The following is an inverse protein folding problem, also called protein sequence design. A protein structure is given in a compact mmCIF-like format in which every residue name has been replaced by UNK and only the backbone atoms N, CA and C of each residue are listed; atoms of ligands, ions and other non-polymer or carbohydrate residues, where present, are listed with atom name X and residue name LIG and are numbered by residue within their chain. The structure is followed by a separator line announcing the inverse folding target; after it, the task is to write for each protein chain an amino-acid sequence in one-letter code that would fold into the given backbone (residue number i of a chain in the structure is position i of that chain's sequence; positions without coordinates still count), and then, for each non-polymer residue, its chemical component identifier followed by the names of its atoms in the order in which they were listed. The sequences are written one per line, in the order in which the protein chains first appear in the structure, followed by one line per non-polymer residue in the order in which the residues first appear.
data_IF_820822987384
#
_entry.id   IF_820822987384
#
_cell.length_a   1.000
_cell.length_b   1.000
_cell.length_c   1.000
_cell.angle_alpha   90.00
_cell.angle_beta   90.00
_cell.angle_gamma   90.00
#
_symmetry.space_group_name_H-M   'P 1'
#
loop_
_entity.id
_entity.type
_entity.pdbx_description
1 polymer ?
#
# COMPACT_ATOMS: atom_id res chain seq x y z
N UNK A 1 -9.33 11.59 15.72
CA UNK A 1 -9.18 10.35 14.89
C UNK A 1 -9.73 8.96 15.70
N UNK A 2 -10.19 8.41 14.51
CA UNK A 2 -11.02 7.06 15.05
C UNK A 2 -10.59 5.61 14.43
N UNK A 3 -10.02 4.98 15.86
CA UNK A 3 -9.56 3.62 15.42
C UNK A 3 -10.63 2.22 15.49
N UNK A 4 -10.73 1.84 14.12
CA UNK A 4 -11.16 0.39 14.94
C UNK A 4 -10.26 -0.48 14.57
N UNK A 5 -10.25 -1.04 16.39
CA UNK A 5 -9.69 -2.58 16.45
C UNK A 5 -9.79 -4.16 16.05
N UNK A 6 -9.77 -4.71 15.04
CA UNK A 6 -10.48 -5.75 15.24
C UNK A 6 -9.74 -7.11 15.63
N UNK A 7 -9.76 -8.07 16.83
CA UNK A 7 -8.91 -8.90 17.62
C UNK A 7 -9.81 -9.41 18.97
N UNK A 8 -9.51 -10.58 18.56
CA UNK A 8 -10.25 -11.71 19.22
C UNK A 8 -10.34 -11.99 20.66
N UNK A 9 -8.85 -11.52 21.20
CA UNK A 9 -7.90 -11.71 22.24
C UNK A 9 -8.59 -10.67 22.67
N UNK A 10 -9.62 -10.76 24.20
CA UNK A 10 -10.30 -9.60 24.74
C UNK A 10 -9.02 -8.63 25.63
N UNK A 11 -7.98 -9.12 26.17
CA UNK A 11 -7.00 -8.83 26.96
C UNK A 11 -5.97 -7.87 25.83
N UNK A 12 -5.90 -8.35 24.84
CA UNK A 12 -4.87 -7.44 24.08
C UNK A 12 -5.95 -6.32 23.01
N UNK A 13 -7.13 -6.60 22.66
CA UNK A 13 -8.02 -5.88 22.53
C UNK A 13 -8.34 -4.19 23.50
N UNK A 14 -8.14 -4.18 24.68
CA UNK A 14 -8.34 -3.72 25.44
C UNK A 14 -7.13 -3.07 25.45
N UNK A 15 -6.43 -3.53 26.25
CA UNK A 15 -4.94 -3.14 26.41
C UNK A 15 -4.74 -2.08 25.29
N UNK A 16 -5.01 -2.68 23.80
CA UNK A 16 -4.22 -1.39 22.95
C UNK A 16 -5.45 -0.31 22.39
N UNK A 17 -6.80 -0.54 23.08
CA UNK A 17 -7.79 0.31 23.12
C UNK A 17 -7.49 1.37 23.96
N UNK A 18 -6.83 1.30 25.50
CA UNK A 18 -6.74 1.58 26.44
C UNK A 18 -5.27 2.89 26.06
N UNK A 19 -4.15 1.94 25.36
CA UNK A 19 -3.67 2.92 24.82
C UNK A 19 -3.60 4.04 23.88
N UNK A 20 -4.44 3.53 22.87
CA UNK A 20 -4.62 4.80 21.75
C UNK A 20 -5.58 5.80 22.22
N UNK A 21 -6.26 5.39 23.38
CA UNK A 21 -6.93 6.63 23.90
C UNK A 21 -6.28 7.29 24.81
N UNK A 22 -5.12 7.02 25.21
CA UNK A 22 -4.40 7.62 26.28
C UNK A 22 -3.51 8.73 24.97
N UNK A 23 -3.10 8.96 23.55
CA UNK A 23 -2.63 9.06 22.46
C UNK A 23 -3.74 10.19 21.86
N UNK A 24 -4.81 10.00 22.91
CA UNK A 24 -6.22 10.53 22.46
C UNK A 24 -6.79 10.29 20.70
N UNK A 25 -6.66 9.24 20.61
CA UNK A 25 -7.59 8.77 19.41
C UNK A 25 -8.83 8.23 20.05
N UNK A 26 -10.03 7.81 19.51
CA UNK A 26 -11.16 7.25 19.88
C UNK A 26 -10.66 6.14 19.34
N UNK A 27 -11.60 5.12 19.84
CA UNK A 27 -11.24 3.77 19.77
C UNK A 27 -12.84 2.85 19.69
N UNK A 28 -13.06 2.10 18.67
CA UNK A 28 -13.91 0.94 18.60
C UNK A 28 -13.28 -0.45 18.38
N UNK A 29 -13.99 -1.39 19.22
CA UNK A 29 -13.35 -2.54 18.74
C UNK A 29 -14.61 -3.01 18.79
N UNK A 30 -13.81 -4.32 17.56
CA UNK A 30 -14.60 -5.47 16.89
C UNK A 30 -13.68 -6.70 17.36
N UNK A 31 -15.00 -7.97 17.99
CA UNK A 31 -14.13 -9.59 18.46
C UNK A 31 -14.25 -10.33 16.90
N UNK A 32 -14.56 -9.96 15.74
CA UNK A 32 -14.85 -10.61 14.47
C UNK A 32 -15.09 -10.11 13.08
N UNK A 33 -15.21 -11.02 12.06
CA UNK A 33 -15.11 -9.99 10.75
C UNK A 33 -16.89 -9.73 10.71
N UNK A 34 -17.77 -10.33 10.91
CA UNK A 34 -19.40 -9.64 10.82
C UNK A 34 -19.19 -8.54 11.73
N UNK A 35 -18.72 -8.70 13.16
CA UNK A 35 -18.67 -7.47 13.62
C UNK A 35 -18.41 -6.21 13.34
N UNK A 36 -16.65 -6.49 13.08
CA UNK A 36 -16.23 -5.43 12.35
C UNK A 36 -16.50 -5.04 11.07
N UNK A 37 -17.29 -5.60 9.74
CA UNK A 37 -17.85 -4.91 9.18
C UNK A 37 -19.19 -3.85 9.09
N UNK A 38 -20.11 -4.70 9.78
CA UNK A 38 -21.13 -3.66 10.51
C UNK A 38 -21.22 -2.51 11.32
N UNK A 39 -19.74 -2.41 12.19
CA UNK A 39 -19.05 -1.49 12.65
C UNK A 39 -18.87 -0.45 11.93
N UNK A 40 -18.14 -0.60 10.52
CA UNK A 40 -18.02 0.28 9.37
C UNK A 40 -18.99 0.49 8.78
N UNK A 41 -19.83 -0.34 8.50
CA UNK A 41 -21.15 0.11 7.82
C UNK A 41 -21.55 1.36 8.24
N UNK A 42 -22.17 1.38 9.85
CA UNK A 42 -22.73 2.25 10.71
C UNK A 42 -22.24 3.10 11.00
N UNK A 43 -20.30 3.34 10.78
CA UNK A 43 -20.11 4.62 11.38
C UNK A 43 -20.21 6.07 11.42
N UNK A 44 -20.47 7.07 12.05
CA UNK A 44 -20.67 7.94 11.82
C UNK A 44 -19.97 8.48 12.59
N UNK A 45 -19.11 9.77 12.55
CA UNK A 45 -17.74 9.97 11.43
C UNK A 45 -17.31 8.12 11.47
N UNK A 46 -16.91 8.17 9.89
CA UNK A 46 -16.21 7.25 9.48
C UNK A 46 -14.42 6.95 9.98
N UNK A 47 -14.51 5.80 10.35
CA UNK A 47 -13.36 5.71 10.71
C UNK A 47 -12.15 6.07 9.87
N UNK A 48 -10.83 6.15 10.49
CA UNK A 48 -9.28 6.76 9.83
C UNK A 48 -8.26 5.78 9.87
N UNK A 49 -8.87 4.46 10.40
CA UNK A 49 -7.93 3.62 10.17
C UNK A 49 -8.53 2.41 10.75
N UNK A 50 -7.95 1.07 10.73
CA UNK A 50 -8.15 -0.25 10.82
C UNK A 50 -6.83 -0.94 11.19
N UNK A 51 -6.73 -1.43 12.61
CA UNK A 51 -6.06 -2.51 12.95
C UNK A 51 -6.40 -3.92 13.15
N UNK A 52 -5.71 -4.97 12.38
CA UNK A 52 -6.83 -5.90 12.13
C UNK A 52 -5.88 -7.37 12.56
N UNK A 53 -6.14 -7.68 12.97
CA UNK A 53 -5.59 -9.49 13.73
C UNK A 53 -5.92 -10.21 12.08
N UNK A 54 -5.07 -11.32 11.58
CA UNK A 54 -5.40 -12.04 10.53
C UNK A 54 -6.18 -13.46 10.88
N UNK A 55 -6.05 -13.53 12.13
CA UNK A 55 -6.14 -14.78 13.39
C UNK A 55 -7.48 -14.98 13.65
N UNK A 56 -8.97 -14.34 13.10
CA UNK A 56 -9.77 -14.30 13.68
C UNK A 56 -10.71 -15.12 13.28
N UNK A 57 -11.22 -15.58 14.53
CA UNK A 57 -12.43 -16.84 14.43
C UNK A 57 -13.45 -16.57 13.16
N UNK A 58 -13.80 -17.83 12.53
CA UNK A 58 -15.03 -17.55 10.91
C UNK A 58 -14.04 -17.10 9.81
N UNK A 59 -13.85 -15.50 10.09
CA UNK A 59 -14.21 -14.79 8.78
C UNK A 59 -12.42 -14.38 9.04
N UNK A 60 -11.66 -14.83 7.78
CA UNK A 60 -10.30 -14.83 8.37
C UNK A 60 -10.00 -12.76 7.95
N UNK A 61 -8.78 -11.99 8.33
CA UNK A 61 -8.49 -10.74 8.60
C UNK A 61 -7.75 -10.70 6.47
N UNK A 62 -7.90 -11.74 6.06
CA UNK A 62 -8.07 -11.54 4.85
C UNK A 62 -9.04 -11.45 4.01
N UNK A 63 -10.16 -11.57 3.94
CA UNK A 63 -11.21 -11.55 3.88
C UNK A 63 -11.80 -10.41 4.29
N UNK A 64 -11.71 -9.94 5.11
CA UNK A 64 -11.92 -8.62 6.13
C UNK A 64 -11.27 -7.69 5.35
N UNK A 65 -9.85 -7.34 5.55
CA UNK A 65 -9.20 -6.53 4.27
C UNK A 65 -9.81 -6.25 2.70
N UNK A 66 -10.59 -7.46 2.12
CA UNK A 66 -10.94 -7.86 0.61
C UNK A 66 -12.46 -7.00 0.72
N UNK A 67 -12.92 -7.10 1.72
CA UNK A 67 -14.86 -6.28 1.70
C UNK A 67 -14.47 -4.78 2.25
N UNK A 68 -13.29 -4.45 2.93
CA UNK A 68 -13.11 -3.03 3.24
C UNK A 68 -12.44 -2.20 2.10
N UNK A 69 -11.65 -3.05 1.32
CA UNK A 69 -11.20 -2.45 0.13
C UNK A 69 -12.56 -2.14 -1.19
N UNK A 70 -13.23 -3.09 -1.16
CA UNK A 70 -14.59 -3.24 -2.14
C UNK A 70 -15.16 -1.64 -1.36
N UNK A 71 -15.72 -1.43 -0.27
CA UNK A 71 -16.03 -0.63 0.05
C UNK A 71 -15.70 0.82 0.58
N UNK A 72 -13.76 1.01 0.82
CA UNK A 72 -13.04 2.20 1.30
C UNK A 72 -11.43 1.61 0.32
N UNK A 73 -11.04 1.91 -0.92
CA UNK A 73 -9.76 1.21 -1.32
C UNK A 73 -8.87 2.69 -0.37
N UNK A 74 -8.99 3.82 -0.03
CA UNK A 74 -8.51 4.55 0.72
C UNK A 74 -8.23 4.70 2.35
N UNK A 75 -9.20 3.57 3.04
CA UNK A 75 -8.71 3.32 4.69
C UNK A 75 -7.70 2.99 5.09
N UNK A 76 -6.80 3.04 5.65
CA UNK A 76 -5.34 2.59 5.89
C UNK A 76 -5.91 1.20 6.75
N UNK A 77 -5.29 0.07 6.23
CA UNK A 77 -5.41 -0.74 7.31
C UNK A 77 -3.84 -1.44 7.86
N UNK A 78 -3.60 -2.06 8.68
CA UNK A 78 -2.30 -2.09 9.91
C UNK A 78 -2.72 -3.58 10.24
N UNK A 79 -2.22 -4.21 9.18
CA UNK A 79 -2.32 -5.84 9.65
C UNK A 79 -1.34 -6.17 11.20
N UNK A 80 -1.70 -7.01 12.23
CA UNK A 80 -0.93 -7.01 13.37
C UNK A 80 -1.45 -8.90 13.51
N UNK A 81 -0.35 -9.94 13.21
CA UNK A 81 -0.38 -11.11 13.31
C UNK A 81 0.58 -12.14 14.00
N UNK A 82 0.53 -13.13 14.24
CA UNK A 82 1.13 -14.39 14.96
C UNK A 82 2.11 -14.96 13.70
N UNK A 83 1.67 -14.53 12.37
CA UNK A 83 2.03 -15.27 11.15
C UNK A 83 3.38 -14.63 10.58
N UNK A 84 4.38 -15.21 10.67
CA UNK A 84 6.03 -14.61 10.16
C UNK A 84 6.35 -14.79 8.87
N UNK A 85 5.66 -16.15 8.52
CA UNK A 85 5.96 -16.56 6.63
C UNK A 85 5.58 -15.53 5.86
N UNK A 86 6.98 -15.33 4.84
CA UNK A 86 6.90 -14.56 3.59
C UNK A 86 5.40 -15.07 2.90
N UNK A 87 5.25 -15.89 2.85
CA UNK A 87 3.60 -16.27 1.79
C UNK A 87 2.77 -15.23 2.92
N UNK A 88 2.33 -15.40 3.76
CA UNK A 88 1.17 -14.86 4.88
C UNK A 88 1.24 -13.47 4.60
N UNK A 89 3.04 -12.65 4.65
CA UNK A 89 2.79 -11.50 4.39
C UNK A 89 2.69 -10.98 3.10
N UNK A 90 2.79 -11.56 2.37
CA UNK A 90 2.31 -11.38 0.74
C UNK A 90 0.64 -11.63 0.41
N UNK A 91 0.27 -12.45 1.02
CA UNK A 91 -1.08 -13.23 0.85
C UNK A 91 -1.77 -11.72 1.64
N UNK A 92 -1.61 -11.02 2.85
CA UNK A 92 -1.87 -9.93 3.70
C UNK A 92 -2.07 -8.58 2.16
N UNK A 93 -0.75 -8.04 1.72
CA UNK A 93 -0.50 -7.20 0.73
C UNK A 93 -0.97 -7.63 -0.35
N UNK A 94 -1.48 -9.04 -0.83
CA UNK A 94 -2.23 -8.68 -1.67
C UNK A 94 -3.81 -9.13 -1.79
N UNK A 95 -4.52 -8.96 -0.12
CA UNK A 95 -5.59 -8.57 -0.05
C UNK A 95 -5.96 -7.11 0.42
N UNK A 96 -4.98 -6.33 0.44
CA UNK A 96 -4.92 -4.85 -0.04
C UNK A 96 -4.68 -4.18 1.36
N UNK A 97 -4.15 -5.04 2.64
CA UNK A 97 -3.44 -4.15 3.86
C UNK A 97 -2.13 -3.19 3.75
N UNK A 98 -2.27 -1.73 4.20
CA UNK A 98 -0.94 -1.21 4.05
C UNK A 98 -0.13 -1.00 4.91
N UNK A 99 0.47 -1.65 6.03
CA UNK A 99 1.22 -2.20 6.81
C UNK A 99 0.96 -3.73 7.57
N UNK A 100 2.08 -4.42 7.69
CA UNK A 100 2.07 -5.50 8.48
C UNK A 100 3.25 -5.68 9.66
N UNK A 101 2.38 -6.23 10.79
CA UNK A 101 3.60 -6.41 12.13
C UNK A 101 3.61 -7.63 12.95
N UNK A 102 4.65 -8.18 12.87
CA UNK A 102 4.19 -9.37 13.56
C UNK A 102 4.74 -9.49 15.00
N UNK A 103 3.19 -10.53 15.65
CA UNK A 103 3.04 -10.37 17.49
C UNK A 103 4.50 -11.11 17.48
N UNK A 104 4.79 -11.12 18.64
CA UNK A 104 4.97 -9.85 19.40
C UNK A 104 5.71 -9.00 18.90
N UNK A 105 5.11 -7.47 18.98
CA UNK A 105 5.31 -6.53 18.70
C UNK A 105 5.80 -5.53 19.79
N UNK A 106 6.29 -4.25 19.30
CA UNK A 106 6.65 -3.07 20.78
C UNK A 106 5.60 -2.35 20.20
N UNK A 107 4.94 -1.79 21.86
CA UNK A 107 3.72 -1.04 21.50
C UNK A 107 4.34 0.61 21.22
N UNK A 108 5.32 0.97 21.17
CA UNK A 108 5.88 2.49 20.64
C UNK A 108 6.51 2.25 19.22
N UNK A 109 6.21 0.95 18.64
CA UNK A 109 6.52 1.03 17.40
C UNK A 109 5.19 1.18 16.51
N UNK A 110 4.05 0.31 17.62
CA UNK A 110 2.92 0.16 16.76
C UNK A 110 2.36 1.79 16.14
N UNK A 111 2.19 2.44 17.70
CA UNK A 111 2.21 3.81 17.86
C UNK A 111 2.45 4.56 16.51
N UNK A 112 3.52 4.68 16.47
CA UNK A 112 4.64 5.41 15.20
C UNK A 112 3.94 4.92 14.03
N UNK A 113 3.59 3.78 13.65
CA UNK A 113 3.39 2.95 12.38
C UNK A 113 2.08 3.31 12.46
N UNK A 114 0.82 3.66 12.97
CA UNK A 114 -0.50 4.23 13.25
C UNK A 114 -0.09 5.64 12.52
N UNK A 115 0.24 6.44 13.61
CA UNK A 115 0.56 7.99 13.43
C UNK A 115 1.19 8.09 12.32
N UNK A 116 2.24 7.43 11.38
CA UNK A 116 2.27 7.59 9.99
C UNK A 116 1.31 7.56 8.71
N UNK A 117 0.66 6.40 9.16
CA UNK A 117 -0.26 6.29 8.51
C UNK A 117 -1.57 6.94 8.20
N UNK A 118 -1.95 7.51 9.71
CA UNK A 118 -2.96 8.61 9.63
C UNK A 118 -2.28 10.03 9.38
N UNK A 119 -0.89 10.21 9.11
CA UNK A 119 -0.47 11.70 8.62
C UNK A 119 -0.38 11.18 7.48
N UNK A 120 -0.53 10.53 6.85
CA UNK A 120 -0.33 10.23 5.25
C UNK A 120 -1.85 10.34 4.69
N UNK A 121 -2.55 10.05 5.52
CA UNK A 121 -4.27 10.16 5.42
C UNK A 121 -4.85 11.80 5.26
N UNK A 122 -3.99 12.36 6.49
CA UNK A 122 -3.86 13.67 6.29
C UNK A 122 -3.79 14.57 5.51
N UNK A 123 -2.86 14.03 4.89
CA UNK A 123 -1.63 15.00 4.05
C UNK A 123 -2.70 15.35 2.55
N UNK A 124 -3.30 16.84 2.48
CA UNK A 124 -3.95 16.97 1.62
C UNK A 124 -2.35 16.80 0.27
N UNK A 125 -3.21 16.48 -0.83
CA UNK A 125 -1.77 16.17 -2.02
C UNK A 125 -1.28 17.66 -2.23
N UNK A 126 -0.97 18.34 -1.15
CA UNK A 126 -0.27 19.68 -0.74
C UNK A 126 1.20 19.98 -1.16
N UNK A 127 1.91 19.01 -2.61
CA UNK A 127 2.66 19.41 -3.03
C UNK A 127 2.29 20.43 -4.17
N UNK A 128 1.65 21.00 -3.74
CA UNK A 128 1.26 22.43 -4.28
C UNK A 128 2.67 23.48 -4.04
N UNK A 129 3.58 23.10 -3.64
CA UNK A 129 4.87 24.08 -4.50
C UNK A 129 4.49 24.36 -6.05
N UNK A 130 4.34 25.57 -6.40
CA UNK A 130 4.73 26.01 -7.37
C UNK A 130 5.26 25.26 -8.59
N UNK A 131 5.37 24.07 -8.98
CA UNK A 131 5.98 23.27 -10.32
C UNK A 131 5.06 21.55 -9.68
N UNK A 132 3.78 21.68 -9.22
CA UNK A 132 2.96 20.25 -8.79
C UNK A 132 3.02 19.91 -10.60
N UNK A 133 3.18 18.53 -11.22
CA UNK A 133 2.84 18.10 -12.28
C UNK A 133 1.10 18.33 -12.26
N UNK A 134 1.09 17.86 -13.65
CA UNK A 134 -0.80 17.97 -13.82
C UNK A 134 -1.05 16.55 -13.14
N UNK A 135 -2.23 16.83 -12.35
CA UNK A 135 -3.19 15.89 -11.65
C UNK A 135 -3.07 14.14 -12.51
N UNK A 136 -2.98 14.86 -13.48
CA UNK A 136 -2.74 13.63 -14.57
C UNK A 136 -1.70 13.24 -14.78
N UNK A 137 -1.06 12.03 -15.05
CA UNK A 137 -0.16 11.76 -15.81
C UNK A 137 -0.22 10.48 -16.80
N UNK A 138 0.27 10.47 -17.98
CA UNK A 138 0.00 9.52 -18.48
C UNK A 138 1.69 8.75 -19.61
N UNK A 139 1.49 7.59 -19.77
CA UNK A 139 2.53 6.89 -20.33
C UNK A 139 2.20 5.93 -20.61
N UNK A 140 2.97 5.51 -21.79
CA UNK A 140 2.43 4.30 -22.76
C UNK A 140 0.62 4.20 -22.89
N UNK A 141 -0.08 3.48 -22.68
CA UNK A 141 -1.78 3.22 -22.65
C UNK A 141 -1.87 3.42 -21.48
N UNK A 142 -1.37 4.05 -20.10
CA UNK A 142 -1.53 4.06 -18.81
C UNK A 142 -2.19 5.65 -18.57
N UNK A 143 -3.15 6.08 -17.60
CA UNK A 143 -3.24 7.14 -17.16
C UNK A 143 -3.24 7.00 -15.57
N UNK A 144 -2.87 8.07 -15.33
CA UNK A 144 -3.21 7.69 -13.52
C UNK A 144 -4.01 9.60 -13.24
N UNK A 145 -5.18 9.63 -12.49
CA UNK A 145 -5.15 10.79 -11.97
C UNK A 145 -5.04 10.46 -9.87
N UNK A 146 -3.94 11.05 -9.72
CA UNK A 146 -3.64 11.41 -8.70
C UNK A 146 -4.45 11.78 -7.69
N UNK A 147 -5.60 12.38 -7.94
CA UNK A 147 -6.56 13.19 -6.95
C UNK A 147 -7.83 12.00 -6.94
N UNK A 148 -8.00 11.34 -7.86
CA UNK A 148 -9.24 10.17 -7.50
C UNK A 148 -8.53 8.93 -7.42
N UNK A 149 -7.55 8.85 -7.16
CA UNK A 149 -6.49 7.80 -7.22
C UNK A 149 -6.78 6.40 -8.23
N UNK A 150 -7.10 6.88 -9.33
CA UNK A 150 -7.54 6.22 -10.35
C UNK A 150 -6.19 5.59 -11.63
N UNK A 151 -6.38 4.99 -11.81
CA UNK A 151 -5.53 4.30 -12.77
C UNK A 151 -6.33 3.76 -14.09
N UNK A 152 -5.83 4.25 -14.98
CA UNK A 152 -6.82 3.86 -16.49
C UNK A 152 -6.28 3.55 -17.50
N UNK A 153 -6.23 1.78 -17.96
CA UNK A 153 -5.74 1.32 -19.16
C UNK A 153 -6.62 1.64 -20.26
N UNK A 154 -6.52 0.84 -21.26
CA UNK A 154 -7.30 1.02 -22.51
C UNK A 154 -8.30 -0.44 -22.45
N UNK A 155 -8.10 -1.04 -21.15
CA UNK A 155 -9.14 -2.04 -21.21
C UNK A 155 -9.64 -2.26 -19.96
N UNK A 156 -9.04 -1.24 -18.67
CA UNK A 156 -9.71 -1.84 -17.16
C UNK A 156 -9.43 -0.48 -16.15
N UNK A 157 -9.96 -0.05 -15.51
CA UNK A 157 -10.01 1.19 -14.38
C UNK A 157 -9.67 0.22 -12.93
N UNK A 158 -8.48 0.85 -12.50
CA UNK A 158 -8.38 0.25 -11.26
C UNK A 158 -8.09 1.57 -10.38
N UNK A 159 -8.79 1.22 -9.25
CA UNK A 159 -8.41 1.95 -7.94
C UNK A 159 -7.35 2.06 -7.00
N UNK A 160 -6.52 2.17 -6.93
CA UNK A 160 -5.29 2.31 -5.85
C UNK A 160 -5.88 2.43 -4.80
N UNK A 161 -5.07 2.08 -3.50
CA UNK A 161 -5.08 2.21 -2.54
C UNK A 161 -3.58 3.40 -2.26
N UNK A 162 -3.37 4.18 -1.12
CA UNK A 162 -3.15 5.18 -0.94
C UNK A 162 -1.26 5.00 -1.08
N UNK A 163 -0.80 3.70 -0.78
CA UNK A 163 0.30 3.35 -0.55
C UNK A 163 0.56 2.96 -2.11
N UNK A 164 -0.04 2.04 -2.98
CA UNK A 164 -0.05 2.03 -4.62
C UNK A 164 0.13 2.83 -5.50
N UNK A 165 -1.06 3.96 -5.01
CA UNK A 165 -0.35 5.66 -5.74
C UNK A 165 0.85 6.48 -5.13
N UNK A 166 0.69 6.23 -3.84
CA UNK A 166 2.42 7.46 -3.42
C UNK A 166 3.57 5.98 -4.06
N UNK A 167 3.49 5.03 -4.05
CA UNK A 167 4.74 4.02 -5.10
C UNK A 167 4.60 4.61 -6.55
N UNK A 168 3.82 4.78 -7.07
CA UNK A 168 3.56 4.87 -8.25
C UNK A 168 4.12 6.54 -8.67
N UNK A 169 3.55 7.71 -7.91
CA UNK A 169 4.12 8.81 -8.01
C UNK A 169 5.81 8.55 -8.01
N UNK A 170 5.79 8.09 -7.11
CA UNK A 170 7.60 7.96 -6.55
C UNK A 170 8.16 7.64 -7.65
N UNK A 171 7.96 6.76 -8.16
CA UNK A 171 8.60 6.28 -9.48
C UNK A 171 8.12 7.04 -10.51
N UNK A 172 7.21 7.88 -10.59
CA UNK A 172 7.00 8.94 -11.78
C UNK A 172 7.89 9.90 -11.55
N UNK A 173 8.34 10.42 -10.51
CA UNK A 173 9.00 11.29 -9.77
C UNK A 173 10.75 10.89 -10.60
N UNK A 174 10.79 9.94 -10.40
CA UNK A 174 12.32 9.37 -10.57
C UNK A 174 12.51 8.74 -11.83
N UNK A 175 11.55 8.89 -13.12
CA UNK A 175 11.54 8.24 -14.41
C UNK A 175 13.55 8.31 -14.72
N UNK A 176 13.76 7.37 -15.43
CA UNK A 176 14.87 6.66 -15.48
C UNK A 176 15.79 6.45 -14.56
N UNK A 177 15.98 6.82 -13.34
CA UNK A 177 16.34 6.48 -12.53
C UNK A 177 16.57 5.12 -11.56
N UNK A 178 17.81 4.64 -11.26
CA UNK A 178 17.31 3.56 -10.22
C UNK A 178 17.37 3.68 -8.74
N UNK A 179 16.30 3.02 -8.38
CA UNK A 179 16.07 3.01 -6.78
C UNK A 179 16.26 2.03 -6.21
N UNK A 180 17.15 1.90 -5.02
CA UNK A 180 17.40 0.93 -4.59
C UNK A 180 15.59 0.59 -3.57
N UNK A 181 15.64 -0.66 -3.07
CA UNK A 181 14.81 -1.30 -2.53
C UNK A 181 14.61 -0.24 -1.20
N UNK A 182 15.61 0.26 0.00
CA UNK A 182 15.96 0.43 0.77
C UNK A 182 15.21 2.11 0.64
N UNK A 183 15.57 3.03 -0.35
CA UNK A 183 15.24 4.37 -1.33
C UNK A 183 13.59 4.03 -0.89
N UNK A 184 13.21 3.52 -1.75
CA UNK A 184 11.50 2.94 -2.15
C UNK A 184 11.29 2.89 -0.79
N UNK A 185 11.91 1.63 0.41
CA UNK A 185 10.78 1.77 1.67
C UNK A 185 11.01 2.89 2.66
N UNK A 186 11.78 3.50 2.82
CA UNK A 186 12.38 4.59 3.39
C UNK A 186 11.37 5.85 2.90
N UNK A 187 11.36 6.23 1.93
CA UNK A 187 10.34 7.70 1.14
C UNK A 187 9.45 7.25 1.06
N UNK A 188 8.39 6.03 0.66
CA UNK A 188 7.17 5.69 0.40
C UNK A 188 6.48 5.21 1.96
N UNK A 189 7.14 4.48 2.69
CA UNK A 189 7.00 3.93 3.56
C UNK A 189 7.31 4.59 5.01
N UNK A 190 8.23 5.65 4.64
CA UNK A 190 8.77 5.93 6.13
C UNK A 190 9.82 5.51 6.75
N UNK A 191 10.53 5.83 8.06
CA UNK A 191 11.46 5.06 8.68
C UNK A 191 11.27 3.79 8.73
N UNK A 192 12.15 2.91 9.05
CA UNK A 192 12.84 1.48 8.90
C UNK A 192 12.30 0.82 9.99
N UNK A 193 11.05 0.25 10.06
CA UNK A 193 10.90 -0.68 10.99
C UNK A 193 10.25 -1.62 10.20
N UNK A 194 10.93 -3.12 10.46
CA UNK A 194 10.73 -4.39 10.08
C UNK A 194 10.17 -4.45 8.74
N UNK A 195 9.41 -3.82 7.91
CA UNK A 195 8.84 -3.98 6.74
C UNK A 195 10.48 -4.10 5.79
N UNK A 196 10.24 -5.55 5.26
CA UNK A 196 11.16 -5.63 4.41
C UNK A 196 11.34 -5.21 3.20
N UNK A 197 12.06 -5.63 2.51
CA UNK A 197 12.41 -5.25 1.13
C UNK A 197 11.39 -6.10 0.35
N UNK A 198 10.89 -7.13 0.36
CA UNK A 198 9.94 -8.12 -0.07
C UNK A 198 8.52 -7.60 -0.02
N UNK A 199 7.93 -6.37 0.50
CA UNK A 199 6.73 -5.78 0.70
C UNK A 199 7.24 -4.88 -0.58
N UNK A 200 8.16 -4.04 -0.34
CA UNK A 200 8.46 -3.33 -1.61
C UNK A 200 8.02 -4.55 -2.94
N UNK A 201 8.71 -5.63 -3.34
CA UNK A 201 8.61 -6.23 -4.33
C UNK A 201 7.30 -6.53 -4.44
N UNK A 202 6.12 -6.88 -3.30
CA UNK A 202 4.56 -7.12 -3.64
C UNK A 202 4.33 -6.19 -4.03
N UNK A 203 4.59 -5.06 -3.82
CA UNK A 203 3.43 -3.87 -4.33
C UNK A 203 3.93 -3.66 -5.55
N UNK A 204 5.33 -3.54 -6.24
CA UNK A 204 6.14 -3.39 -7.54
C UNK A 204 5.21 -4.96 -8.14
N UNK A 205 4.89 -5.73 -7.90
CA UNK A 205 3.95 -7.02 -8.79
C UNK A 205 3.01 -6.75 -8.45
N UNK A 206 2.12 -6.05 -7.53
CA UNK A 206 0.65 -5.27 -8.02
C UNK A 206 0.36 -4.39 -8.93
N UNK A 207 1.46 -3.53 -8.75
CA UNK A 207 1.45 -2.34 -9.59
C UNK A 207 1.59 -2.94 -11.30
N UNK A 208 2.49 -3.59 -11.71
CA UNK A 208 2.96 -4.19 -12.64
C UNK A 208 1.87 -4.80 -13.20
N UNK A 209 1.00 -5.61 -12.45
CA UNK A 209 -0.55 -6.59 -13.19
C UNK A 209 -1.37 -5.09 -13.51
N UNK A 210 -1.24 -3.95 -13.14
CA UNK A 210 -2.04 -3.16 -13.78
C UNK A 210 -1.69 -2.04 -14.59
N UNK A 211 -0.41 -1.83 -14.64
CA UNK A 211 0.34 -1.11 -15.76
C UNK A 211 1.30 -1.90 -16.72
N UNK A 212 1.31 -3.08 -16.70
CA UNK A 212 2.28 -3.55 -17.29
C UNK A 212 1.57 -4.54 -18.80
N UNK A 213 1.52 -4.79 -19.86
CA UNK A 213 0.71 -5.75 -21.03
C UNK A 213 0.96 -7.20 -20.68
N UNK A 214 2.23 -7.55 -19.89
CA UNK A 214 2.45 -8.71 -19.53
C UNK A 214 3.53 -8.72 -17.88
N UNK A 215 3.10 -8.30 -17.05
CA UNK A 215 4.16 -8.57 -15.71
C UNK A 215 5.48 -9.25 -15.49
N UNK A 216 5.15 -10.70 -16.64
CA UNK A 216 6.70 -11.20 -16.58
C UNK A 216 7.55 -10.53 -17.54
N UNK A 217 7.44 -10.02 -18.34
CA UNK A 217 8.08 -9.08 -18.84
C UNK A 217 7.94 -7.42 -18.96
N UNK A 218 8.40 -6.77 -17.80
CA UNK A 218 7.67 -5.24 -17.82
C UNK A 218 8.86 -4.92 -18.65
N UNK A 219 7.49 -3.61 -19.06
CA UNK A 219 8.42 -2.60 -20.30
C UNK A 219 8.64 -0.83 -19.02
N UNK A 220 7.82 -0.98 -17.98
CA UNK A 220 7.75 0.04 -17.45
C UNK A 220 8.54 0.39 -16.45
N UNK A 221 7.88 -0.88 -15.44
CA UNK A 221 8.93 -1.24 -14.05
C UNK A 221 10.04 -1.89 -14.08
N UNK A 222 10.57 -1.97 -14.62
CA UNK A 222 12.21 -2.66 -13.99
C UNK A 222 13.07 -2.97 -13.48
N UNK A 223 13.47 -4.18 -13.22
CA UNK A 223 14.23 -5.07 -12.26
C UNK A 223 15.85 -4.80 -12.22
N UNK A 224 16.21 -4.41 -11.21
CA UNK A 224 17.85 -3.99 -11.29
C UNK A 224 18.13 -4.70 -10.58
N UNK A 225 18.85 -6.06 -11.06
CA UNK A 225 19.39 -7.10 -10.32
C UNK A 225 20.42 -6.66 -8.79
N UNK A 226 20.21 -6.81 -7.93
CA UNK A 226 20.89 -6.82 -6.50
C UNK A 226 20.81 -5.45 -6.06
N UNK A 227 19.90 -4.35 -6.82
CA UNK A 227 19.55 -3.11 -6.43
C UNK A 227 18.35 -2.56 -6.10
N UNK A 228 17.08 -2.97 -6.88
CA UNK A 228 16.13 -2.26 -7.26
C UNK A 228 15.32 -2.25 -8.23
N UNK A 229 14.74 -1.33 -8.58
CA UNK A 229 13.72 -0.81 -9.35
C UNK A 229 14.09 0.38 -10.50
N UNK A 230 13.77 0.81 -11.40
CA UNK A 230 13.79 1.95 -12.34
C UNK A 230 12.83 1.47 -13.11
N UNK A 231 11.99 3.10 -13.20
CA UNK A 231 10.78 2.87 -13.72
C UNK A 231 10.97 4.17 -15.58
N UNK A 232 10.60 3.24 -16.44
CA UNK A 232 10.62 4.23 -17.39
C UNK A 232 9.12 4.84 -18.25
N UNK A 233 8.88 5.69 -18.05
CA UNK A 233 7.71 6.23 -18.68
C UNK A 233 7.50 5.87 -20.24
N UNK A 234 8.55 5.92 -21.36
CA UNK A 234 8.69 6.30 -21.79
C UNK A 234 9.17 5.00 -22.91
N UNK A 235 8.99 3.82 -22.53
CA UNK A 235 10.19 2.78 -23.13
C UNK A 235 10.20 2.27 -24.49
N UNK A 236 11.91 2.30 -25.56
CA UNK A 236 12.27 2.26 -26.39
C UNK A 236 10.98 1.40 -27.07
N UNK A 237 10.38 1.55 -28.32
CA UNK A 237 9.44 -0.12 -29.11
C UNK A 237 10.30 -1.03 -29.30
N UNK A 238 9.67 -2.00 -28.86
CA UNK A 238 10.69 -3.53 -28.95
C UNK A 238 10.46 -3.76 -30.37
N UNK A 239 11.62 -3.53 -30.86
CA UNK A 239 11.74 -4.35 -32.37
C UNK A 239 13.11 -2.82 -33.48
N UNK A 240 14.08 -2.42 -32.70
CA UNK A 240 14.88 -1.62 -33.59
C UNK A 240 16.56 -2.09 -33.17
N UNK A 241 17.10 -2.88 -32.27
CA UNK A 241 18.47 -2.88 -32.20
C UNK A 241 19.01 -4.41 -32.90
N UNK A 242 19.12 -4.44 -34.19
CA UNK A 242 19.37 -5.68 -34.70
C UNK A 242 19.75 -5.20 -36.53
N UNK A 243 20.09 -3.89 -36.77
CA UNK A 243 20.69 -3.67 -38.11
C UNK A 243 21.92 -2.34 -37.78
N UNK A 244 22.50 -3.19 -37.97
CA UNK A 244 23.96 -1.73 -38.63
C UNK A 244 25.16 -1.73 -38.21
N UNK A 245 25.36 -3.35 -38.55
CA UNK A 245 27.46 -3.32 -39.20
C UNK A 245 27.19 -3.30 -40.46
N UNK A 246 28.16 -2.24 -40.72
CA UNK A 246 28.70 -2.40 -42.48
C UNK A 246 29.71 -2.87 -42.10
N UNK A 247 29.77 -3.90 -42.64
CA UNK A 247 31.31 -4.50 -42.89
C UNK A 247 31.88 -3.59 -44.17
N UNK A 248 33.27 -3.04 -44.37
CA UNK A 248 34.23 -2.86 -45.11
C UNK A 248 35.63 -2.61 -43.96
#
# INVERSE_FOLDING_TARGET
MRILIVEDEITLAEGLAFNFQQEGYQVDLASDGPDALETLEQADPEFDIVILDLMLPGMSGYEICREIRERDVQLPILVLSARTLSEDKAQAFDAGTDQYMTKPFALPELLSRVRNLLERRQRPDNNNTVDSPDPQFQFGNVSVDFLSFQLTTDDDVHNLTRIEMELLRYFIEHDGMVLTRHQILRDVWGEPSEITTRSTDNFVMRLRRMIEPDPAQPRHILSVRGTGYRFIANPDPVGNSLQSEPGS
#
